data_IF_707183419553
#
_entry.id   IF_707183419553
#
_cell.length_a   1.000
_cell.length_b   1.000
_cell.length_c   1.000
_cell.angle_alpha   90.00
_cell.angle_beta   90.00
_cell.angle_gamma   90.00
#
_symmetry.space_group_name_H-M   'P 1'
#
loop_
_entity.id
_entity.type
_entity.pdbx_description
1 polymer ?
#
# COMPACT_ATOMS: atom_id res chain seq x y z
N UNK A 1 -21.67 6.66 -45.09
CA UNK A 1 -21.19 7.98 -44.44
C UNK A 1 -21.19 8.55 -42.86
N UNK A 2 -22.06 7.95 -42.43
CA UNK A 2 -22.28 8.00 -40.96
C UNK A 2 -21.84 7.10 -40.11
N UNK A 3 -21.36 5.64 -40.02
CA UNK A 3 -20.48 5.33 -39.48
C UNK A 3 -19.00 5.73 -38.98
N UNK A 4 -18.32 6.23 -39.40
CA UNK A 4 -17.30 6.93 -39.70
C UNK A 4 -17.48 8.02 -38.80
N UNK A 5 -18.23 8.68 -38.46
CA UNK A 5 -18.58 10.33 -37.41
C UNK A 5 -18.64 9.53 -36.22
N UNK A 6 -19.57 8.76 -35.87
CA UNK A 6 -19.35 8.18 -34.71
C UNK A 6 -18.43 7.57 -33.59
N UNK A 7 -16.97 6.93 -34.76
CA UNK A 7 -16.48 6.56 -34.05
C UNK A 7 -14.98 7.82 -33.74
N UNK A 8 -15.20 9.05 -34.28
CA UNK A 8 -14.60 10.38 -34.25
C UNK A 8 -14.84 10.70 -32.94
N UNK A 9 -16.08 11.01 -32.82
CA UNK A 9 -16.74 11.65 -31.66
C UNK A 9 -16.37 10.30 -30.33
N UNK A 10 -16.52 9.45 -30.29
CA UNK A 10 -15.97 8.43 -29.20
C UNK A 10 -14.44 8.28 -28.68
N UNK A 11 -13.62 8.46 -30.05
CA UNK A 11 -12.38 8.28 -29.97
C UNK A 11 -12.38 9.78 -28.83
N UNK A 12 -12.58 11.31 -29.43
CA UNK A 12 -12.46 12.37 -28.70
C UNK A 12 -12.65 12.61 -27.74
N UNK A 13 -13.85 12.00 -27.51
CA UNK A 13 -14.66 12.00 -26.03
C UNK A 13 -14.03 10.80 -25.18
N UNK A 14 -12.96 9.98 -25.75
CA UNK A 14 -12.62 9.55 -24.87
C UNK A 14 -11.01 9.66 -24.03
N UNK A 15 -10.49 10.64 -25.04
CA UNK A 15 -9.43 11.44 -25.56
C UNK A 15 -9.72 12.60 -23.80
N UNK A 16 -10.43 12.73 -23.99
CA UNK A 16 -11.23 14.30 -23.14
C UNK A 16 -11.35 13.58 -21.74
N UNK A 17 -11.68 12.24 -21.39
CA UNK A 17 -12.33 11.64 -20.32
C UNK A 17 -11.01 11.25 -19.73
N UNK A 18 -10.32 10.66 -20.46
CA UNK A 18 -8.60 10.31 -20.01
C UNK A 18 -7.85 11.16 -19.89
N UNK A 19 -7.86 12.65 -20.15
CA UNK A 19 -7.44 13.80 -20.25
C UNK A 19 -7.72 14.32 -18.15
N UNK A 20 -9.13 14.58 -17.96
CA UNK A 20 -9.76 14.67 -16.82
C UNK A 20 -9.01 13.71 -15.80
N UNK A 21 -9.22 12.67 -16.33
CA UNK A 21 -9.36 11.18 -14.67
C UNK A 21 -7.82 11.16 -14.83
N UNK A 22 -6.85 11.43 -15.41
CA UNK A 22 -5.20 11.38 -15.70
C UNK A 22 -5.41 9.82 -15.71
N UNK A 23 -3.95 9.46 -15.78
CA UNK A 23 -2.99 7.77 -15.50
C UNK A 23 -3.24 7.12 -14.60
N UNK A 24 -3.71 5.99 -14.74
CA UNK A 24 -3.82 5.25 -13.50
C UNK A 24 -5.19 4.87 -12.77
N UNK A 25 -5.87 5.58 -13.29
CA UNK A 25 -6.98 5.68 -12.79
C UNK A 25 -8.14 4.14 -12.22
N UNK A 26 -9.23 3.97 -10.97
CA UNK A 26 -9.14 2.84 -10.73
C UNK A 26 -10.23 2.73 -11.65
N UNK A 27 -11.28 3.75 -12.31
CA UNK A 27 -12.89 3.63 -13.19
C UNK A 27 -12.33 3.21 -14.03
N UNK A 28 -12.93 1.95 -14.69
CA UNK A 28 -12.93 1.85 -16.13
C UNK A 28 -14.09 2.66 -16.71
N UNK A 29 -14.07 3.36 -18.10
CA UNK A 29 -14.89 3.99 -19.28
C UNK A 29 -15.19 2.98 -20.24
N UNK A 30 -16.72 3.04 -20.56
CA UNK A 30 -16.94 2.87 -21.44
C UNK A 30 -18.24 3.58 -22.29
N UNK A 31 -17.64 3.86 -23.43
CA UNK A 31 -18.84 4.65 -24.24
C UNK A 31 -19.72 3.91 -25.27
N UNK A 32 -20.92 4.45 -25.39
CA UNK A 32 -22.08 4.26 -26.42
C UNK A 32 -22.32 5.43 -26.91
N UNK A 33 -21.65 6.33 -28.06
CA UNK A 33 -21.94 7.20 -28.63
C UNK A 33 -21.57 8.40 -27.16
N UNK A 34 -22.23 9.52 -26.90
CA UNK A 34 -21.89 10.22 -25.85
C UNK A 34 -22.43 9.96 -24.59
N UNK A 35 -23.05 8.62 -24.28
CA UNK A 35 -23.28 8.00 -22.83
C UNK A 35 -22.43 7.34 -22.34
N UNK A 36 -21.87 7.61 -21.34
CA UNK A 36 -21.19 7.35 -20.57
C UNK A 36 -21.08 5.51 -19.22
N UNK A 37 -20.99 4.99 -19.01
CA UNK A 37 -20.77 3.88 -18.18
C UNK A 37 -19.28 3.97 -17.60
N UNK A 38 -19.55 3.93 -15.90
CA UNK A 38 -18.22 4.53 -15.26
C UNK A 38 -18.26 3.14 -14.50
N UNK A 39 -17.48 1.79 -14.24
CA UNK A 39 -17.56 1.14 -13.52
C UNK A 39 -15.98 0.80 -12.99
N UNK A 40 -16.09 -0.50 -11.98
CA UNK A 40 -14.98 -0.25 -10.91
C UNK A 40 -14.74 -0.37 -9.70
N UNK A 41 -13.60 -0.97 -8.65
CA UNK A 41 -13.67 -0.55 -7.50
C UNK A 41 -13.51 0.62 -7.03
N UNK A 42 -14.52 1.20 -6.30
CA UNK A 42 -13.76 3.51 -6.07
C UNK A 42 -13.15 2.62 -4.94
N UNK A 43 -11.87 3.57 -4.54
CA UNK A 43 -11.21 3.19 -3.26
C UNK A 43 -11.94 3.99 -1.94
N UNK A 44 -13.01 5.01 -2.15
CA UNK A 44 -13.48 5.51 -1.09
C UNK A 44 -14.57 6.43 -1.99
N UNK A 45 -15.74 7.01 -1.13
CA UNK A 45 -16.88 7.69 -1.60
C UNK A 45 -16.34 9.11 -2.44
N UNK A 46 -15.10 9.93 -1.61
CA UNK A 46 -15.26 11.04 -2.53
C UNK A 46 -14.34 10.81 -3.84
N UNK A 47 -13.26 9.92 -3.79
CA UNK A 47 -12.50 9.48 -5.06
C UNK A 47 -13.70 9.55 -6.27
N UNK A 48 -14.77 8.41 -5.74
CA UNK A 48 -16.56 7.80 -6.58
C UNK A 48 -16.83 9.26 -7.02
N UNK A 49 -17.39 10.36 -6.20
CA UNK A 49 -17.64 11.36 -6.23
C UNK A 49 -17.33 12.11 -7.91
N UNK A 50 -15.84 12.57 -7.12
CA UNK A 50 -15.00 13.22 -7.57
C UNK A 50 -14.84 12.67 -9.36
N UNK A 51 -14.65 11.15 -9.15
CA UNK A 51 -14.81 10.73 -10.97
C UNK A 51 -16.13 11.00 -11.73
N UNK A 52 -16.59 10.57 -10.87
CA UNK A 52 -18.69 10.89 -11.71
C UNK A 52 -18.56 12.08 -11.69
N UNK A 53 -17.87 13.43 -11.59
CA UNK A 53 -17.74 14.54 -11.31
C UNK A 53 -16.96 15.26 -12.79
N UNK A 54 -16.33 14.72 -12.59
CA UNK A 54 -15.15 14.84 -14.01
C UNK A 54 -15.60 14.42 -15.04
N UNK A 55 -16.52 13.34 -14.99
CA UNK A 55 -16.66 12.01 -16.36
C UNK A 55 -17.84 13.25 -16.66
N UNK A 56 -19.32 13.45 -15.89
CA UNK A 56 -20.31 14.52 -16.36
C UNK A 56 -19.99 15.95 -16.98
N UNK A 57 -18.55 16.35 -16.16
CA UNK A 57 -18.14 17.85 -16.99
C UNK A 57 -16.98 17.72 -17.98
N UNK A 58 -16.58 16.41 -18.63
CA UNK A 58 -16.42 16.24 -19.61
C UNK A 58 -17.05 17.21 -20.70
N UNK A 59 -16.76 17.60 -21.54
CA UNK A 59 -17.32 18.52 -22.87
C UNK A 59 -18.20 17.44 -23.60
N UNK A 60 -19.36 17.15 -24.01
CA UNK A 60 -19.67 16.40 -25.08
C UNK A 60 -20.61 14.82 -24.51
N UNK A 61 -20.17 14.55 -23.08
CA UNK A 61 -20.39 14.04 -22.32
C UNK A 61 -22.56 13.57 -22.39
N UNK A 62 -23.52 12.89 -22.27
CA UNK A 62 -25.13 13.45 -22.69
C UNK A 62 -25.17 12.48 -21.34
N UNK A 63 -25.33 11.70 -21.24
CA UNK A 63 -25.71 10.30 -19.87
C UNK A 63 -24.17 9.81 -19.41
N UNK A 64 -24.22 9.98 -18.06
CA UNK A 64 -23.16 9.19 -17.02
C UNK A 64 -23.96 8.15 -16.23
N UNK A 65 -23.67 6.79 -16.81
CA UNK A 65 -24.11 5.45 -15.65
C UNK A 65 -23.21 4.80 -15.12
N UNK A 66 -23.45 5.25 -13.69
CA UNK A 66 -22.54 4.80 -12.54
C UNK A 66 -22.60 2.97 -12.17
N UNK A 67 -22.07 2.18 -12.45
CA UNK A 67 -21.96 0.83 -11.98
C UNK A 67 -21.13 0.72 -11.37
N UNK A 68 -19.95 1.64 -10.08
CA UNK A 68 -18.86 1.60 -9.85
C UNK A 68 -19.54 0.87 -8.60
N UNK A 69 -18.42 0.46 -7.52
CA UNK A 69 -19.04 -0.49 -6.38
C UNK A 69 -17.89 0.41 -5.36
N UNK A 70 -17.85 0.15 -4.00
CA UNK A 70 -16.86 0.93 -3.35
C UNK A 70 -16.31 -0.76 -2.57
N UNK A 71 -15.05 -0.60 -2.33
CA UNK A 71 -13.86 -1.22 -1.69
C UNK A 71 -14.47 -1.72 -0.42
N UNK A 72 -14.28 -2.45 0.14
CA UNK A 72 -14.51 -3.12 1.24
C UNK A 72 -13.70 -2.39 2.45
N UNK A 73 -14.51 -2.08 3.84
CA UNK A 73 -13.93 -1.73 4.55
C UNK A 73 -13.06 -2.99 5.47
N UNK A 74 -11.65 -2.59 5.71
CA UNK A 74 -10.89 -3.25 6.66
C UNK A 74 -11.13 -2.52 8.10
N UNK A 75 -11.23 -3.78 8.95
CA UNK A 75 -11.40 -3.56 10.43
C UNK A 75 -11.29 -4.64 11.17
N UNK A 76 -9.68 -4.37 12.10
CA UNK A 76 -8.68 -3.37 12.02
C UNK A 76 -8.47 -3.72 10.74
N UNK A 77 -7.62 -2.34 10.45
CA UNK A 77 -6.91 -2.18 9.15
C UNK A 77 -5.35 -2.67 9.48
N UNK A 78 -4.82 -3.35 8.73
CA UNK A 78 -3.81 -4.52 8.66
C UNK A 78 -2.60 -3.92 7.32
N UNK A 79 -1.57 -4.05 7.77
CA UNK A 79 -0.31 -3.98 6.72
C UNK A 79 0.83 -4.94 7.45
N UNK A 80 1.32 -5.75 6.24
CA UNK A 80 2.57 -6.71 7.39
C UNK A 80 3.62 -6.92 6.22
N UNK A 81 4.25 -7.19 6.47
CA UNK A 81 5.85 -7.52 5.90
C UNK A 81 6.28 -8.72 6.18
N UNK A 82 7.24 -10.27 5.36
CA UNK A 82 7.53 -10.65 6.16
C UNK A 82 8.46 -11.11 5.41
N UNK A 83 10.29 -11.43 6.30
CA UNK A 83 11.53 -11.30 5.29
C UNK A 83 11.67 -12.56 5.55
N UNK A 84 12.40 -13.33 4.48
CA UNK A 84 12.81 -14.99 4.73
C UNK A 84 13.49 -14.90 3.60
N UNK A 85 14.68 -16.23 3.72
CA UNK A 85 15.46 -16.21 2.51
C UNK A 85 14.95 -16.13 1.28
N UNK A 86 13.51 -16.79 0.69
CA UNK A 86 12.97 -16.78 -0.57
C UNK A 86 12.69 -15.29 -0.79
N UNK A 87 12.57 -14.31 -0.21
CA UNK A 87 12.76 -12.73 -0.05
C UNK A 87 11.84 -11.70 0.73
N UNK A 88 11.03 -11.11 0.64
CA UNK A 88 9.70 -10.14 1.11
C UNK A 88 8.91 -10.54 0.91
N UNK A 89 7.75 -10.81 1.46
CA UNK A 89 6.25 -10.51 1.43
C UNK A 89 5.71 -9.39 2.14
N UNK A 90 4.78 -8.59 1.05
CA UNK A 90 4.17 -8.22 1.73
C UNK A 90 2.66 -8.35 1.51
N UNK A 91 1.85 -8.11 2.60
CA UNK A 91 0.38 -7.99 2.75
C UNK A 91 -0.54 -7.45 3.37
N UNK A 92 -1.66 -7.80 3.36
CA UNK A 92 -2.84 -7.02 4.19
C UNK A 92 -3.53 -5.75 3.15
N UNK A 93 -3.60 -4.58 3.49
CA UNK A 93 -4.70 -3.68 2.82
C UNK A 93 -3.80 -1.96 2.30
N UNK A 94 -4.50 -1.73 1.23
CA UNK A 94 -4.24 -0.17 0.77
C UNK A 94 -4.91 0.35 0.68
N UNK A 95 -4.99 1.89 0.72
CA UNK A 95 -5.99 2.57 0.72
C UNK A 95 -5.71 2.87 -0.86
N UNK A 96 -5.32 2.89 -1.57
CA UNK A 96 -5.73 3.78 -2.68
C UNK A 96 -4.29 3.61 -3.61
N UNK A 97 -4.61 3.44 -5.20
CA UNK A 97 -2.87 3.46 -5.47
C UNK A 97 -1.93 3.54 -5.72
N UNK A 98 -2.61 5.41 -5.04
CA UNK A 98 -0.87 5.68 -4.87
C UNK A 98 0.34 5.49 -3.56
N UNK A 99 -0.97 5.10 -2.53
CA UNK A 99 -0.26 4.40 -1.34
C UNK A 99 0.18 3.01 -1.09
N UNK A 100 -0.33 2.68 -2.35
CA UNK A 100 -0.01 0.86 -2.65
C UNK A 100 1.62 1.57 -3.37
N UNK A 101 1.34 2.09 -4.48
CA UNK A 101 2.73 2.46 -5.04
C UNK A 101 4.31 3.02 -3.80
N UNK A 102 3.76 4.02 -3.61
CA UNK A 102 4.71 4.41 -2.47
C UNK A 102 5.46 3.05 -1.30
N UNK A 103 4.40 2.35 -0.96
CA UNK A 103 4.56 1.27 -0.18
C UNK A 103 5.32 0.18 -0.82
N UNK A 104 4.92 0.09 -1.82
CA UNK A 104 6.00 -1.52 -2.91
C UNK A 104 6.83 -0.35 -3.35
N UNK A 105 6.87 0.75 -3.36
CA UNK A 105 8.49 1.65 -3.81
C UNK A 105 9.48 1.43 -2.83
N UNK A 106 8.89 1.46 -1.54
CA UNK A 106 9.65 1.69 -0.64
C UNK A 106 10.23 0.21 -0.12
N UNK A 107 9.61 -0.56 -0.38
CA UNK A 107 10.21 -1.88 -0.46
C UNK A 107 11.21 -2.32 -1.07
N UNK A 108 10.47 -1.84 -2.58
CA UNK A 108 11.88 -2.33 -3.23
C UNK A 108 13.26 -1.36 -2.78
N UNK A 109 13.19 -0.32 -2.42
CA UNK A 109 14.49 0.32 -2.32
C UNK A 109 14.85 -0.50 -1.12
N UNK A 110 14.32 -0.72 -0.24
CA UNK A 110 14.49 -1.29 1.21
C UNK A 110 15.10 -2.35 0.92
N UNK A 111 14.94 -3.51 0.28
CA UNK A 111 15.42 -4.70 0.12
C UNK A 111 15.81 -5.14 -1.29
N UNK A 112 17.02 -4.06 -1.80
CA UNK A 112 17.52 -4.13 -3.08
C UNK A 112 17.79 -5.55 -3.59
N UNK A 113 17.94 -6.33 -2.68
CA UNK A 113 18.92 -7.64 -2.41
C UNK A 113 18.15 -9.17 -2.85
N UNK A 114 16.52 -8.65 -2.49
CA UNK A 114 15.51 -9.55 -2.45
C UNK A 114 14.38 -9.39 -3.19
N UNK A 115 14.02 -10.65 -3.84
CA UNK A 115 12.31 -10.44 -4.44
C UNK A 115 11.28 -10.10 -3.59
N UNK A 116 10.81 -9.02 -3.85
CA UNK A 116 9.43 -8.33 -3.57
C UNK A 116 8.08 -8.71 -4.17
N UNK A 117 7.46 -9.92 -3.21
CA UNK A 117 5.98 -10.11 -3.60
C UNK A 117 5.17 -9.19 -3.04
N UNK A 118 4.33 -8.55 -3.44
CA UNK A 118 2.94 -8.13 -3.07
C UNK A 118 1.39 -8.95 -3.44
N UNK A 119 1.23 -8.75 -2.22
CA UNK A 119 -0.05 -9.63 -1.88
C UNK A 119 -1.30 -9.01 -1.58
N UNK A 120 -0.71 -7.72 -1.06
CA UNK A 120 -2.10 -6.57 -0.44
C UNK A 120 -3.02 -6.25 -1.33
N UNK A 121 -4.51 -6.05 -0.63
CA UNK A 121 -5.71 -5.64 -1.35
C UNK A 121 -6.19 -4.21 -1.00
N UNK A 122 -6.92 -3.78 -1.59
CA UNK A 122 -7.66 -2.47 -1.61
C UNK A 122 -9.10 -2.37 -0.66
N UNK A 123 -8.51 -1.64 0.60
CA UNK A 123 -9.39 -1.67 1.31
C UNK A 123 -9.94 -0.22 1.85
N UNK A 124 -10.90 0.14 2.15
CA UNK A 124 -11.69 1.23 2.80
C UNK A 124 -10.89 1.50 4.44
N UNK A 125 -11.10 2.15 5.53
CA UNK A 125 -10.65 2.49 7.10
C UNK A 125 -8.87 2.70 7.26
N UNK A 126 -8.34 2.71 6.02
CA UNK A 126 -6.80 3.18 6.67
C UNK A 126 -6.48 4.80 7.79
N UNK A 127 -5.87 4.18 8.79
CA UNK A 127 -5.64 5.31 9.92
C UNK A 127 -4.70 6.62 8.84
N UNK A 128 -4.82 7.60 9.50
CA UNK A 128 -3.76 8.41 9.03
C UNK A 128 -2.43 8.66 9.31
N UNK A 129 -1.86 8.74 8.21
CA UNK A 129 0.06 8.25 8.20
C UNK A 129 -0.06 6.89 7.67
N UNK A 130 -0.90 5.96 6.96
CA UNK A 130 -0.55 4.88 6.57
C UNK A 130 0.50 4.15 5.89
N UNK A 131 0.91 5.78 5.02
CA UNK A 131 1.94 4.97 4.07
C UNK A 131 3.06 5.33 4.52
N UNK A 132 3.54 6.36 5.65
CA UNK A 132 4.44 6.50 6.72
C UNK A 132 4.98 5.63 7.92
N UNK A 133 3.69 4.95 8.62
CA UNK A 133 3.55 3.54 9.07
C UNK A 133 4.30 2.71 8.62
N UNK A 134 3.74 2.19 7.38
CA UNK A 134 4.24 1.16 6.04
C UNK A 134 5.77 0.92 6.26
N UNK A 135 6.26 2.34 5.96
CA UNK A 135 7.18 2.28 5.62
C UNK A 135 8.06 2.24 6.58
N UNK A 136 7.80 3.26 8.04
CA UNK A 136 8.55 2.91 9.15
C UNK A 136 8.85 1.26 9.23
N UNK A 137 7.55 0.20 9.17
CA UNK A 137 7.99 -0.84 10.08
C UNK A 137 8.56 -1.29 8.63
N UNK A 138 8.35 -1.24 7.27
CA UNK A 138 9.76 -1.96 6.62
C UNK A 138 11.01 -1.26 7.00
N UNK A 139 11.44 -0.59 7.27
CA UNK A 139 13.05 -0.27 8.05
C UNK A 139 12.99 -1.06 9.39
N UNK A 140 12.19 -0.84 9.84
CA UNK A 140 12.25 -1.97 10.63
C UNK A 140 12.81 -3.71 10.60
N UNK A 141 12.18 -4.06 9.52
CA UNK A 141 12.23 -5.48 8.61
C UNK A 141 13.71 -5.17 8.74
N UNK A 142 14.13 -4.00 7.39
CA UNK A 142 15.31 -4.58 7.38
C UNK A 142 16.28 -4.41 7.98
N UNK A 143 16.49 -4.48 9.57
CA UNK A 143 17.15 -4.62 10.55
C UNK A 143 17.40 -6.13 10.95
N UNK A 144 16.07 -6.98 10.65
CA UNK A 144 16.26 -8.08 10.76
C UNK A 144 16.58 -8.88 9.54
N UNK A 145 17.53 -10.19 10.30
CA UNK A 145 18.17 -11.31 9.26
C UNK A 145 16.97 -11.98 8.15
N UNK A 146 15.76 -12.58 9.54
CA UNK A 146 14.60 -12.76 9.22
C UNK A 146 13.47 -12.32 9.90
N UNK A 147 12.27 -12.39 9.63
CA UNK A 147 11.24 -11.89 10.35
C UNK A 147 9.83 -11.18 10.30
N UNK A 148 8.98 -10.87 10.94
CA UNK A 148 7.85 -10.17 10.26
C UNK A 148 7.44 -8.89 11.05
N UNK A 149 6.97 -7.69 10.21
CA UNK A 149 6.64 -6.87 11.08
C UNK A 149 5.24 -6.80 10.71
N UNK A 150 4.46 -6.65 11.91
CA UNK A 150 3.00 -6.49 11.62
C UNK A 150 2.64 -4.53 11.68
N UNK A 151 1.48 -4.32 11.50
CA UNK A 151 0.73 -3.04 11.82
C UNK A 151 -0.50 -3.38 11.61
N UNK A 152 -1.40 -3.21 12.71
CA UNK A 152 -2.49 -3.66 12.84
C UNK A 152 -3.34 -2.20 13.62
N UNK A 153 -4.02 -1.68 13.27
CA UNK A 153 -4.49 -0.34 13.64
C UNK A 153 -3.49 0.79 13.65
N UNK A 154 -3.29 1.54 15.03
CA UNK A 154 -2.13 1.90 15.45
C UNK A 154 -1.29 1.18 16.16
N UNK A 155 -0.75 0.00 15.85
CA UNK A 155 0.23 -1.12 16.96
C UNK A 155 0.73 -1.19 15.80
N UNK A 156 2.23 -1.11 16.04
CA UNK A 156 3.56 -1.89 15.38
C UNK A 156 3.83 -3.12 16.23
N UNK A 157 4.04 -4.60 15.48
CA UNK A 157 4.78 -5.54 16.31
C UNK A 157 5.39 -6.02 15.41
N UNK A 158 6.63 -6.49 16.00
CA UNK A 158 8.29 -6.69 15.73
C UNK A 158 8.51 -8.30 15.94
N UNK A 159 8.68 -9.07 15.20
CA UNK A 159 9.50 -10.54 15.72
C UNK A 159 10.28 -10.91 14.57
N UNK A 160 11.61 -11.23 14.73
CA UNK A 160 12.52 -12.02 13.95
C UNK A 160 13.57 -12.01 14.81
N UNK A 161 14.79 -11.93 14.56
CA UNK A 161 16.43 -12.37 14.29
C UNK A 161 17.15 -10.83 13.59
N UNK A 162 17.23 -10.03 15.02
CA UNK A 162 18.51 -9.19 14.64
C UNK A 162 19.78 -9.26 13.22
N UNK A 163 19.74 -8.86 12.27
CA UNK A 163 20.62 -8.73 11.23
C UNK A 163 22.17 -9.25 12.09
N UNK A 164 22.59 -8.08 12.99
CA UNK A 164 23.92 -7.81 14.04
C UNK A 164 23.44 -7.23 15.10
N UNK A 165 24.45 -7.09 16.23
CA UNK A 165 24.32 -6.43 16.88
C UNK A 165 24.46 -4.84 17.12
N UNK A 166 24.25 -4.37 16.16
CA UNK A 166 24.18 -2.67 15.45
C UNK A 166 22.92 -2.65 15.44
N UNK A 167 22.08 -3.44 14.29
CA UNK A 167 20.87 -3.36 13.99
C UNK A 167 20.06 -4.04 14.99
N UNK A 168 20.20 -4.74 16.29
CA UNK A 168 19.74 -5.12 17.28
C UNK A 168 19.35 -3.67 18.00
N UNK A 169 20.36 -3.07 18.57
CA UNK A 169 20.44 -2.02 19.15
C UNK A 169 19.61 -0.70 18.69
N UNK A 170 20.00 -0.64 17.40
CA UNK A 170 18.87 0.14 16.78
C UNK A 170 17.36 -0.16 16.42
N UNK A 171 17.34 -1.23 16.63
CA UNK A 171 16.00 -1.87 16.74
C UNK A 171 15.11 -1.60 18.53
N UNK A 172 16.07 -1.46 19.11
CA UNK A 172 15.60 -1.28 20.62
C UNK A 172 15.48 0.08 20.01
N UNK A 173 16.10 0.86 20.25
CA UNK A 173 16.47 2.45 20.23
C UNK A 173 14.90 2.77 19.67
N UNK A 174 14.95 2.82 18.51
CA UNK A 174 13.72 3.01 17.47
C UNK A 174 12.45 2.53 18.09
N UNK A 175 12.30 1.30 18.52
CA UNK A 175 11.32 0.75 19.19
C UNK A 175 10.53 1.30 20.66
N UNK A 176 11.86 2.13 21.43
CA UNK A 176 11.73 1.98 22.61
C UNK A 176 11.21 3.38 22.95
N UNK A 177 11.43 4.32 21.54
CA UNK A 177 10.76 5.70 21.71
C UNK A 177 9.67 5.98 21.01
N UNK A 178 9.51 7.45 21.11
CA UNK A 178 7.95 7.70 19.93
C UNK A 178 7.90 7.26 18.47
N UNK A 179 7.12 6.26 18.41
CA UNK A 179 6.69 6.03 17.33
C UNK A 179 6.18 6.92 16.39
N UNK A 180 6.91 7.39 14.84
CA UNK A 180 5.98 8.03 13.98
C UNK A 180 4.65 7.59 13.85
N UNK A 181 4.08 8.91 12.87
CA UNK A 181 3.04 8.75 12.18
C UNK A 181 1.30 7.95 13.54
N UNK A 182 1.64 8.25 14.49
CA UNK A 182 0.54 7.57 15.73
C UNK A 182 1.04 6.45 15.96
N UNK A 183 2.04 5.79 15.81
CA UNK A 183 2.22 4.06 15.85
C UNK A 183 2.43 3.77 17.53
N UNK A 184 2.19 2.80 18.20
CA UNK A 184 2.71 2.59 19.29
C UNK A 184 2.83 1.24 18.96
N UNK A 185 3.89 0.66 20.29
CA UNK A 185 4.65 -0.19 20.16
C UNK A 185 3.62 -1.43 20.80
N UNK A 186 3.47 -2.50 19.96
CA UNK A 186 2.76 -3.88 20.32
C UNK A 186 3.57 -4.99 20.94
N UNK A 187 3.67 -5.90 20.26
CA UNK A 187 4.60 -6.94 20.57
C UNK A 187 6.03 -7.16 20.02
N UNK A 188 6.84 -6.94 20.87
CA UNK A 188 8.23 -6.86 20.27
C UNK A 188 9.12 -7.74 20.71
N UNK A 189 9.21 -9.01 20.07
CA UNK A 189 10.24 -10.23 19.96
C UNK A 189 11.45 -10.31 19.14
N UNK A 190 12.58 -9.60 20.01
CA UNK A 190 13.78 -9.96 18.80
C UNK A 190 14.30 -10.44 19.30
N UNK A 191 15.01 -11.38 18.37
CA UNK A 191 16.02 -12.93 19.05
C UNK A 191 17.57 -11.87 18.77
N UNK A 192 18.41 -12.18 19.46
CA UNK A 192 19.97 -11.88 18.93
C UNK A 192 20.33 -12.35 17.84
N UNK A 193 21.52 -11.69 17.30
CA UNK A 193 22.06 -12.14 15.92
C UNK A 193 22.59 -13.67 15.61
N UNK A 194 22.56 -14.26 14.75
CA UNK A 194 23.38 -15.69 14.90
C UNK A 194 24.76 -16.08 15.79
N UNK A 195 25.16 -16.59 16.83
CA UNK A 195 26.64 -16.44 17.14
C UNK A 195 26.91 -15.62 18.03
N UNK A 196 25.72 -14.36 18.74
CA UNK A 196 25.62 -14.03 19.52
C UNK A 196 25.51 -14.82 21.02
N UNK A 197 25.18 -15.85 21.32
CA UNK A 197 24.88 -17.14 22.38
C UNK A 197 25.66 -17.45 22.72
N UNK A 198 26.98 -17.05 22.56
CA UNK A 198 28.50 -17.75 23.10
C UNK A 198 29.56 -17.18 23.82
N UNK A 199 29.03 -15.63 23.98
CA UNK A 199 30.48 -15.19 25.20
C UNK A 199 30.36 -15.11 26.30
N UNK A 200 29.07 -15.47 27.33
CA UNK A 200 29.10 -15.51 28.39
C UNK A 200 28.75 -16.61 29.39
N UNK A 201 29.65 -17.70 29.04
CA UNK A 201 29.77 -18.65 29.84
C UNK A 201 31.61 -18.98 30.16
N UNK A 202 32.00 -18.25 30.46
CA UNK A 202 33.61 -18.31 30.66
C UNK A 202 34.57 -17.16 31.57
N UNK A 203 33.85 -17.36 32.57
CA UNK A 203 34.98 -16.52 33.58
C UNK A 203 35.37 -16.42 34.85
N UNK A 204 35.04 -17.95 35.67
CA UNK A 204 34.74 -17.92 36.98
C UNK A 204 35.70 -18.97 37.82
N UNK A 205 36.78 -18.79 37.63
CA UNK A 205 37.59 -20.13 38.39
C UNK A 205 38.95 -19.17 39.55
#
# INVERSE_FOLDING_TARGET
ALWFRAGAIESDLAARIAHALGNGHWAAITLDGRDVTVSGIAPDEDLRAETLRLVHEAGGVRAVHDRTELAGRAEPYRFSAVKNDAGVVLAGHFPQADAHAAVAGAAAETFPAFAVTDTMTLARGAPDGYTSQAEFALVQLSRLAMGEVDVTGDRLSVKGRAADASAQADLRRDLSGILPAGLQAGSIDIEPPAGASGADAGSGG
#
